data_IF_565294819176
#
_entry.id   IF_565294819176
#
_cell.length_a   1.000
_cell.length_b   1.000
_cell.length_c   1.000
_cell.angle_alpha   90.00
_cell.angle_beta   90.00
_cell.angle_gamma   90.00
#
_symmetry.space_group_name_H-M   'P 1'
#
loop_
_entity.id
_entity.type
_entity.pdbx_description
1 polymer ?
#
# COMPACT_ATOMS: atom_id res chain seq x y z
N UNK A 1 -4.15 8.89 -78.51
CA UNK A 1 -4.96 9.59 -76.94
C UNK A 1 -3.74 8.33 -76.20
N UNK A 2 -3.55 9.16 -75.27
CA UNK A 2 -2.49 8.72 -73.96
C UNK A 2 -3.47 7.51 -72.98
N UNK A 3 -2.97 6.44 -72.87
CA UNK A 3 -3.28 5.33 -71.92
C UNK A 3 -2.26 5.87 -70.92
N UNK A 4 -2.61 6.42 -69.34
CA UNK A 4 -1.80 6.30 -68.18
C UNK A 4 -2.20 4.96 -67.52
N UNK A 5 -1.27 4.50 -67.26
CA UNK A 5 -0.76 3.11 -66.37
C UNK A 5 -1.56 3.35 -65.17
N UNK A 6 -2.30 2.68 -64.20
CA UNK A 6 -2.98 2.73 -63.21
C UNK A 6 -1.65 2.02 -62.42
N UNK A 7 -1.02 2.14 -61.51
CA UNK A 7 0.05 1.50 -60.81
C UNK A 7 -0.58 1.12 -59.54
N UNK A 8 -1.00 -0.11 -59.61
CA UNK A 8 -1.96 -0.58 -58.23
C UNK A 8 -0.48 -1.32 -56.79
N UNK A 9 -1.36 -0.10 -56.09
CA UNK A 9 -0.68 -0.52 -54.24
C UNK A 9 -0.36 -2.00 -54.41
N UNK A 10 0.87 -2.58 -54.18
CA UNK A 10 1.32 -4.14 -54.10
C UNK A 10 1.61 -4.01 -52.82
N UNK A 11 1.79 -3.72 -51.91
CA UNK A 11 2.58 -3.62 -50.42
C UNK A 11 2.09 -3.96 -49.21
N UNK A 12 0.60 -3.86 -48.84
CA UNK A 12 -0.01 -3.45 -47.73
C UNK A 12 -0.56 -4.85 -47.24
N UNK A 13 -0.33 -6.07 -47.83
CA UNK A 13 -0.99 -7.24 -47.22
C UNK A 13 0.12 -8.06 -46.87
N UNK A 14 1.65 -8.08 -46.65
CA UNK A 14 2.88 -8.86 -46.08
C UNK A 14 3.45 -8.59 -44.56
N UNK A 15 2.14 -7.25 -44.24
CA UNK A 15 2.63 -6.83 -42.62
C UNK A 15 1.81 -7.78 -41.84
N UNK A 16 0.92 -8.19 -42.34
CA UNK A 16 -0.14 -8.93 -41.27
C UNK A 16 -0.22 -10.61 -40.92
N UNK A 17 0.80 -10.93 -41.96
CA UNK A 17 1.08 -12.29 -41.11
C UNK A 17 2.20 -12.83 -40.52
N UNK A 18 3.37 -11.95 -40.32
CA UNK A 18 4.44 -11.70 -39.05
C UNK A 18 4.08 -11.98 -37.81
N UNK A 19 3.27 -11.87 -37.52
CA UNK A 19 3.03 -11.91 -35.93
C UNK A 19 1.80 -13.28 -35.06
N UNK A 20 2.51 -14.20 -35.83
CA UNK A 20 1.79 -15.81 -35.32
C UNK A 20 3.14 -16.26 -35.28
N UNK A 21 4.02 -16.71 -34.16
CA UNK A 21 4.71 -17.18 -34.10
C UNK A 21 3.53 -18.53 -32.78
N UNK A 22 4.00 -19.74 -32.99
CA UNK A 22 3.29 -21.22 -32.21
C UNK A 22 3.85 -20.71 -30.81
N UNK A 23 2.68 -20.38 -29.78
CA UNK A 23 3.34 -20.87 -28.19
C UNK A 23 3.09 -22.19 -27.98
N UNK A 24 3.83 -23.23 -28.24
CA UNK A 24 3.61 -24.33 -27.77
C UNK A 24 3.80 -24.30 -26.08
N UNK A 25 2.82 -24.64 -25.32
CA UNK A 25 2.95 -25.08 -24.12
C UNK A 25 1.80 -25.79 -23.61
N UNK A 26 2.06 -27.07 -23.34
CA UNK A 26 1.57 -28.46 -22.51
C UNK A 26 1.50 -27.87 -21.25
N UNK A 27 0.31 -27.82 -20.24
CA UNK A 27 0.20 -27.58 -19.42
C UNK A 27 -1.22 -28.39 -18.54
N UNK A 28 -1.06 -28.94 -18.06
CA UNK A 28 -1.97 -29.85 -17.59
C UNK A 28 -3.60 -29.48 -17.24
N UNK A 29 -4.68 -30.38 -18.10
CA UNK A 29 -5.84 -29.68 -17.52
C UNK A 29 -6.61 -29.99 -16.02
N UNK A 30 -6.85 -28.89 -15.32
CA UNK A 30 -7.69 -28.93 -14.42
C UNK A 30 -8.71 -28.86 -14.69
N UNK A 31 -9.59 -30.00 -14.89
CA UNK A 31 -11.59 -29.63 -14.94
C UNK A 31 -12.03 -28.82 -13.67
N UNK A 32 -12.16 -27.51 -13.93
CA UNK A 32 -12.96 -26.83 -13.17
C UNK A 32 -14.84 -26.66 -13.42
N UNK A 33 -15.74 -26.80 -12.79
CA UNK A 33 -16.90 -26.96 -13.14
C UNK A 33 -17.47 -25.90 -13.69
N UNK A 34 -18.20 -25.72 -14.34
CA UNK A 34 -19.26 -24.28 -14.62
C UNK A 34 -20.39 -23.91 -13.68
N UNK A 35 -19.61 -23.24 -12.89
CA UNK A 35 -20.85 -22.30 -11.74
C UNK A 35 -21.08 -21.49 -13.39
N UNK A 36 -22.30 -21.18 -13.66
CA UNK A 36 -23.37 -19.99 -14.58
C UNK A 36 -23.84 -19.32 -13.43
N UNK A 37 -23.19 -18.46 -13.28
CA UNK A 37 -23.74 -17.26 -12.64
C UNK A 37 -24.06 -16.41 -14.09
N UNK A 38 -24.91 -16.18 -13.77
CA UNK A 38 -25.91 -15.16 -14.66
C UNK A 38 -25.83 -13.34 -15.09
N UNK A 39 -25.65 -12.99 -15.96
CA UNK A 39 -24.97 -12.13 -16.52
C UNK A 39 -25.41 -10.66 -15.20
N UNK A 40 -24.24 -10.44 -14.97
CA UNK A 40 -24.17 -8.36 -14.83
C UNK A 40 -23.73 -7.75 -15.50
N UNK A 41 -24.05 -6.67 -16.34
CA UNK A 41 -23.66 -5.78 -17.06
C UNK A 41 -21.99 -5.38 -16.22
N UNK A 42 -21.34 -5.04 -17.37
CA UNK A 42 -20.28 -4.67 -17.33
C UNK A 42 -20.18 -3.20 -16.37
N UNK A 43 -21.22 -2.37 -16.52
CA UNK A 43 -21.72 -1.40 -15.63
C UNK A 43 -22.35 -1.45 -13.68
N UNK A 44 -22.64 -2.63 -13.63
CA UNK A 44 -23.06 -3.02 -12.76
C UNK A 44 -22.14 -3.61 -11.74
N UNK A 45 -21.28 -4.02 -12.71
CA UNK A 45 -19.61 -5.05 -11.89
C UNK A 45 -18.75 -3.62 -11.98
N UNK A 46 -18.81 -2.66 -12.55
CA UNK A 46 -18.04 -1.20 -12.42
C UNK A 46 -18.70 -0.75 -10.39
N UNK A 47 -19.99 -0.75 -10.98
CA UNK A 47 -21.10 -0.23 -9.41
C UNK A 47 -20.80 -1.33 -8.50
N UNK A 48 -20.37 -2.34 -8.30
CA UNK A 48 -20.43 -3.11 -7.26
C UNK A 48 -18.72 -2.92 -6.82
N UNK A 49 -17.68 -2.65 -7.45
CA UNK A 49 -16.58 -2.57 -7.17
C UNK A 49 -16.53 -1.34 -6.81
N UNK A 50 -17.36 -0.50 -7.36
CA UNK A 50 -17.21 1.27 -6.42
C UNK A 50 -18.08 1.25 -5.26
N UNK A 51 -18.89 0.24 -4.98
CA UNK A 51 -19.43 0.05 -3.68
C UNK A 51 -18.10 -0.65 -3.03
N UNK A 52 -17.91 -1.57 -3.08
CA UNK A 52 -17.16 -2.61 -2.60
C UNK A 52 -15.56 -1.54 -2.45
N UNK A 53 -14.88 -0.41 -3.24
CA UNK A 53 -13.64 0.19 -2.63
C UNK A 53 -14.95 1.31 -1.74
N UNK A 54 -15.83 1.84 -2.06
CA UNK A 54 -16.60 2.74 -1.13
C UNK A 54 -16.98 1.98 0.50
N UNK A 55 -17.05 0.37 0.47
CA UNK A 55 -17.27 0.05 1.68
C UNK A 55 -15.62 -0.55 2.08
N UNK A 56 -15.14 -0.70 1.64
CA UNK A 56 -13.50 -0.74 2.04
C UNK A 56 -12.81 0.61 2.22
N UNK A 57 -13.23 2.16 1.58
CA UNK A 57 -13.12 3.09 2.39
C UNK A 57 -14.33 3.28 3.34
N UNK A 58 -15.40 3.03 3.14
CA UNK A 58 -16.56 3.47 4.58
C UNK A 58 -15.34 2.17 5.74
N UNK A 59 -14.48 1.50 5.66
CA UNK A 59 -14.01 0.55 6.79
C UNK A 59 -13.02 1.29 6.77
N UNK A 60 -11.85 1.58 5.94
CA UNK A 60 -11.12 2.65 5.93
C UNK A 60 -11.59 3.93 6.34
N UNK A 61 -12.61 3.95 6.42
CA UNK A 61 -13.37 5.67 6.87
C UNK A 61 -14.10 5.77 7.83
N UNK A 62 -14.51 4.12 8.33
CA UNK A 62 -14.83 3.82 9.60
C UNK A 62 -13.86 3.72 10.52
N UNK A 63 -12.32 3.24 9.68
CA UNK A 63 -11.04 3.57 10.16
C UNK A 63 -10.67 4.83 10.45
N UNK A 64 -10.92 5.99 8.95
CA UNK A 64 -10.60 7.16 8.86
C UNK A 64 -11.67 7.82 9.97
N UNK A 65 -12.18 7.10 10.48
CA UNK A 65 -13.64 8.09 11.84
C UNK A 65 -12.67 7.28 13.10
N UNK A 66 -11.74 6.26 12.78
CA UNK A 66 -10.98 6.49 14.14
C UNK A 66 -9.36 6.64 13.49
N UNK A 67 -8.91 7.18 12.41
CA UNK A 67 -7.90 7.98 12.10
C UNK A 67 -8.25 9.34 11.76
N UNK A 68 -9.20 9.83 11.67
CA UNK A 68 -10.09 10.97 12.36
C UNK A 68 -9.30 11.16 13.56
N UNK A 69 -8.24 12.44 13.99
CA UNK A 69 -8.07 12.69 15.25
C UNK A 69 -8.91 13.01 16.09
N UNK A 70 -9.93 11.99 16.84
CA UNK A 70 -10.86 12.67 17.55
C UNK A 70 -11.69 13.73 16.64
N UNK A 71 -12.38 13.96 15.83
CA UNK A 71 -12.94 15.10 15.36
C UNK A 71 -14.10 15.43 16.18
N UNK A 72 -14.19 15.24 17.72
CA UNK A 72 -14.88 15.24 18.71
C UNK A 72 -13.82 15.43 20.27
N UNK A 73 -12.36 16.13 19.70
CA UNK A 73 -11.48 16.71 20.65
C UNK A 73 -12.05 17.84 20.03
N UNK A 74 -13.16 18.16 20.47
CA UNK A 74 -14.05 19.91 20.06
C UNK A 74 -12.82 20.37 19.48
N UNK A 75 -13.25 21.65 18.30
CA UNK A 75 -12.17 22.93 17.85
C UNK A 75 -11.15 23.71 18.70
N UNK A 76 -12.56 23.27 20.18
CA UNK A 76 -11.87 24.09 21.02
C UNK A 76 -10.99 23.11 21.68
N UNK A 77 -10.56 21.89 22.38
CA UNK A 77 -9.30 21.55 22.63
C UNK A 77 -8.16 20.72 22.22
N UNK A 78 -8.03 21.38 21.01
CA UNK A 78 -6.99 21.71 19.82
C UNK A 78 -6.84 22.91 19.82
N UNK A 79 -7.59 23.62 20.03
CA UNK A 79 -7.26 25.55 20.20
C UNK A 79 -6.85 25.34 22.18
N UNK A 80 -7.18 24.93 22.59
CA UNK A 80 -7.24 24.77 24.21
C UNK A 80 -6.07 24.21 24.50
N UNK A 81 -5.30 22.90 23.71
CA UNK A 81 -3.97 22.46 23.53
C UNK A 81 -3.43 23.45 23.59
N UNK A 82 -3.22 24.63 22.29
CA UNK A 82 -2.62 25.22 21.85
C UNK A 82 -2.19 26.46 22.39
N UNK A 83 -3.37 26.86 22.95
CA UNK A 83 -3.27 28.18 24.05
C UNK A 83 -2.67 27.50 25.39
N UNK A 84 -2.50 26.43 25.55
CA UNK A 84 -1.95 25.67 26.68
C UNK A 84 -0.09 26.13 26.70
N UNK A 85 -0.04 25.48 25.18
CA UNK A 85 1.32 25.92 24.67
C UNK A 85 2.13 27.24 24.91
N UNK A 86 1.09 28.07 24.49
CA UNK A 86 1.64 29.76 24.27
C UNK A 86 1.07 29.90 25.83
N UNK A 87 0.36 29.75 26.73
CA UNK A 87 0.58 30.12 28.06
C UNK A 87 1.28 29.56 29.01
N UNK A 88 1.95 28.50 28.87
CA UNK A 88 2.80 27.59 29.20
C UNK A 88 4.43 28.42 28.76
N UNK A 89 4.39 28.90 27.20
CA UNK A 89 5.64 29.94 27.06
C UNK A 89 5.83 31.01 27.52
N UNK A 90 4.92 31.33 27.83
CA UNK A 90 4.69 33.01 28.80
C UNK A 90 4.83 32.42 30.05
N UNK A 91 4.73 31.90 31.30
CA UNK A 91 4.97 31.67 31.88
C UNK A 91 6.15 31.13 32.59
N UNK A 92 6.60 29.86 30.84
CA UNK A 92 8.25 29.70 31.59
C UNK A 92 9.30 31.20 31.24
N UNK A 93 8.96 32.08 30.73
CA UNK A 93 9.62 33.03 30.52
C UNK A 93 9.79 33.43 31.57
N UNK A 94 9.26 34.03 32.46
CA UNK A 94 8.88 34.03 33.87
C UNK A 94 9.52 33.64 35.34
N UNK A 95 9.12 32.31 35.07
CA UNK A 95 9.79 31.15 35.58
C UNK A 95 10.99 31.02 35.57
N UNK A 96 11.50 31.09 34.21
CA UNK A 96 12.98 30.88 33.95
C UNK A 96 13.72 31.96 34.76
N UNK A 97 13.15 33.26 34.67
CA UNK A 97 14.21 34.23 35.58
C UNK A 97 14.02 33.78 36.96
N UNK A 98 13.07 33.38 37.58
CA UNK A 98 13.37 32.81 38.84
C UNK A 98 14.41 31.96 39.26
N UNK A 99 14.08 30.79 38.23
CA UNK A 99 14.79 29.45 38.43
C UNK A 99 15.50 28.79 37.47
N UNK A 100 16.16 29.65 36.80
CA UNK A 100 17.07 29.73 35.56
C UNK A 100 17.83 28.50 35.13
N UNK A 101 17.88 27.44 36.14
CA UNK A 101 18.54 25.39 35.92
C UNK A 101 17.55 24.45 36.88
N UNK A 102 16.37 25.07 37.26
CA UNK A 102 15.31 23.84 37.46
C UNK A 102 14.91 23.03 36.21
N UNK A 103 15.17 21.99 36.34
CA UNK A 103 15.16 20.78 34.89
C UNK A 103 13.49 20.51 35.12
N UNK A 104 12.85 20.63 35.72
CA UNK A 104 11.14 20.54 36.00
C UNK A 104 10.28 21.61 35.50
N UNK A 105 11.15 22.85 35.38
CA UNK A 105 10.50 23.72 34.36
C UNK A 105 11.01 23.42 32.90
N UNK A 106 11.69 23.34 32.37
CA UNK A 106 12.13 22.41 31.06
C UNK A 106 11.46 21.14 30.28
N UNK A 107 10.72 20.61 31.73
CA UNK A 107 10.02 19.25 31.62
C UNK A 107 8.47 19.35 31.43
N UNK A 108 7.87 20.64 32.24
CA UNK A 108 6.56 20.88 32.26
C UNK A 108 6.17 21.46 30.71
N UNK A 109 6.72 22.43 30.03
CA UNK A 109 6.81 22.89 28.79
C UNK A 109 7.37 21.69 27.87
N UNK A 110 8.18 21.02 28.11
CA UNK A 110 8.03 19.93 27.22
C UNK A 110 7.03 19.04 27.36
N UNK A 111 6.11 18.62 28.14
CA UNK A 111 5.20 18.42 28.07
C UNK A 111 3.79 18.84 27.49
N UNK A 112 3.95 20.28 27.78
CA UNK A 112 2.68 21.05 27.38
C UNK A 112 2.85 21.23 25.71
N UNK A 113 4.07 21.02 25.46
CA UNK A 113 4.29 21.43 23.46
C UNK A 113 4.20 19.89 23.05
N UNK A 114 4.32 18.63 23.39
CA UNK A 114 4.20 17.56 22.88
C UNK A 114 2.40 17.34 23.09
N UNK A 115 1.47 17.82 24.11
CA UNK A 115 0.04 18.07 23.79
C UNK A 115 -0.22 18.78 22.47
N UNK A 116 0.22 20.04 22.13
CA UNK A 116 0.66 20.75 21.31
C UNK A 116 0.84 20.44 20.12
N UNK A 117 1.33 19.46 19.82
CA UNK A 117 1.93 18.20 18.33
C UNK A 117 3.30 19.05 18.21
N UNK A 118 3.78 19.86 18.96
CA UNK A 118 5.08 20.57 18.85
C UNK A 118 6.47 19.74 19.52
N UNK A 119 6.60 18.67 18.62
CA UNK A 119 7.70 17.46 19.28
C UNK A 119 8.48 18.02 19.19
N UNK A 120 9.18 18.68 17.75
CA UNK A 120 10.36 18.66 17.74
C UNK A 120 10.63 20.03 18.50
N UNK A 121 10.12 21.11 19.05
CA UNK A 121 10.10 21.65 20.33
C UNK A 121 10.46 21.38 21.52
N UNK A 122 9.62 20.73 21.97
CA UNK A 122 9.56 19.19 22.84
C UNK A 122 10.50 18.52 23.32
N UNK A 123 11.27 18.00 22.42
CA UNK A 123 12.55 17.16 22.26
C UNK A 123 13.50 18.14 22.98
N UNK A 124 13.99 19.79 22.41
CA UNK A 124 14.55 20.24 22.55
C UNK A 124 14.59 20.85 23.96
N UNK A 125 13.31 21.04 24.52
CA UNK A 125 13.41 21.36 25.96
C UNK A 125 13.40 19.68 27.02
N UNK A 126 13.12 18.86 26.78
CA UNK A 126 13.51 17.90 27.30
C UNK A 126 14.62 17.25 27.31
N UNK A 127 15.35 17.40 26.01
CA UNK A 127 17.11 17.18 26.08
C UNK A 127 17.26 18.02 26.88
N UNK A 128 17.48 19.70 27.20
CA UNK A 128 18.10 20.63 28.04
C UNK A 128 17.78 20.12 29.37
N UNK A 129 16.55 20.19 29.58
CA UNK A 129 16.28 19.13 31.00
C UNK A 129 17.35 18.15 31.58
N UNK A 130 17.64 16.81 30.71
CA UNK A 130 18.28 15.94 30.89
C UNK A 130 20.06 16.18 31.32
N UNK A 131 20.10 17.27 30.29
CA UNK A 131 21.58 17.96 30.51
C UNK A 131 21.71 18.71 31.61
N UNK A 132 21.16 19.11 32.18
CA UNK A 132 20.52 19.71 33.83
C UNK A 132 21.80 19.26 34.83
N UNK A 133 23.02 19.88 35.15
CA UNK A 133 23.86 19.46 36.04
C UNK A 133 23.53 19.80 37.67
N UNK A 134 22.71 20.44 37.59
CA UNK A 134 21.96 20.84 39.25
C UNK A 134 21.54 20.01 39.58
N UNK A 135 20.38 18.98 39.22
CA UNK A 135 19.34 17.85 39.34
C UNK A 135 19.28 16.99 38.82
N UNK A 136 19.19 15.63 38.45
CA UNK A 136 18.37 14.42 37.58
C UNK A 136 16.69 14.58 37.78
N UNK A 137 15.99 15.07 37.18
CA UNK A 137 14.65 14.77 36.72
C UNK A 137 14.52 13.83 35.94
N UNK A 138 13.81 12.37 37.11
CA UNK A 138 13.58 11.13 35.91
C UNK A 138 12.78 11.69 35.31
N UNK A 139 11.65 12.05 35.28
CA UNK A 139 10.56 12.31 34.25
C UNK A 139 10.61 12.33 33.16
N UNK A 140 11.67 13.79 32.75
CA UNK A 140 12.61 14.18 31.69
C UNK A 140 12.98 13.05 30.93
N UNK A 141 14.31 12.56 31.13
CA UNK A 141 14.18 11.60 30.97
C UNK A 141 13.76 10.36 30.31
N UNK A 142 13.22 9.73 30.92
CA UNK A 142 12.22 8.74 30.73
C UNK A 142 11.27 9.50 29.93
N UNK A 143 10.47 10.69 29.48
CA UNK A 143 9.50 10.89 28.87
C UNK A 143 10.44 11.16 26.91
N UNK A 144 11.72 11.40 27.08
CA UNK A 144 12.67 11.94 26.20
C UNK A 144 13.09 10.52 25.21
N UNK A 145 13.28 9.38 26.15
CA UNK A 145 13.57 8.29 25.73
C UNK A 145 12.47 7.61 25.17
N UNK A 146 11.57 7.72 26.00
CA UNK A 146 10.16 7.51 25.50
C UNK A 146 9.33 8.06 24.42
N UNK A 147 9.93 9.33 24.21
CA UNK A 147 9.19 9.98 22.45
C UNK A 147 10.37 9.53 21.80
N UNK A 148 11.55 9.61 22.17
CA UNK A 148 12.80 9.35 21.04
C UNK A 148 12.41 7.57 20.90
N UNK A 149 11.89 6.50 21.47
CA UNK A 149 11.41 5.30 21.04
C UNK A 149 10.41 5.57 19.61
N UNK A 150 9.11 6.34 20.25
CA UNK A 150 8.01 6.33 19.80
C UNK A 150 8.21 7.03 18.10
N UNK A 151 9.17 7.99 18.21
CA UNK A 151 9.64 8.74 16.57
C UNK A 151 10.63 7.89 15.69
N UNK A 152 11.05 6.64 16.24
CA UNK A 152 12.14 5.79 15.24
C UNK A 152 13.04 6.33 15.91
N UNK A 153 13.60 6.89 16.72
CA UNK A 153 14.42 7.38 16.94
C UNK A 153 16.09 6.51 17.39
N UNK A 154 15.96 5.56 17.87
CA UNK A 154 16.24 4.54 18.04
C UNK A 154 18.26 5.03 18.42
N UNK A 155 19.07 5.75 17.60
CA UNK A 155 20.26 6.07 17.60
C UNK A 155 20.12 7.06 18.96
N UNK A 156 19.28 8.01 18.64
CA UNK A 156 19.41 8.96 20.30
C UNK A 156 19.77 8.00 21.78
N UNK A 157 18.69 6.83 21.64
CA UNK A 157 17.86 5.86 22.77
C UNK A 157 19.27 5.86 22.98
N UNK A 158 20.40 4.50 21.55
CA UNK A 158 21.81 3.88 21.84
C UNK A 158 22.45 4.58 23.13
N UNK A 159 22.84 6.25 22.79
CA UNK A 159 23.63 6.98 23.49
C UNK A 159 22.97 7.66 25.29
N UNK A 160 21.78 8.03 25.06
CA UNK A 160 20.68 8.68 25.93
C UNK A 160 20.61 7.27 27.21
N UNK A 161 20.38 6.19 27.01
CA UNK A 161 19.90 4.96 28.00
C UNK A 161 21.52 4.87 28.72
N UNK A 162 22.85 4.72 28.44
CA UNK A 162 24.02 4.23 29.03
C UNK A 162 24.18 5.80 29.90
N UNK A 163 23.85 7.40 29.34
CA UNK A 163 24.21 8.71 30.23
C UNK A 163 23.17 8.35 31.68
N UNK A 164 21.90 7.69 31.20
CA UNK A 164 20.53 7.98 32.49
C UNK A 164 21.17 6.44 33.21
N UNK A 165 21.80 5.36 32.89
CA UNK A 165 22.27 4.67 33.54
C UNK A 165 23.29 4.37 34.71
N UNK A 166 23.81 5.44 34.39
CA UNK A 166 25.30 6.22 34.79
C UNK A 166 24.96 6.98 36.00
N UNK A 167 23.67 7.86 35.28
CA UNK A 167 23.17 8.90 36.78
C UNK A 167 22.62 8.29 37.69
N UNK A 168 21.82 7.23 37.34
CA UNK A 168 21.21 6.06 38.39
C UNK A 168 22.39 5.35 39.57
N UNK A 169 23.71 4.54 38.94
CA UNK A 169 24.34 3.98 39.17
C UNK A 169 25.29 4.95 40.27
N UNK A 170 25.88 5.68 39.72
CA UNK A 170 26.50 7.06 40.12
C UNK A 170 26.45 8.07 40.59
N UNK A 171 25.05 8.62 40.99
CA UNK A 171 24.47 9.95 41.70
C UNK A 171 23.27 9.18 42.68
N UNK A 172 23.04 8.99 43.98
CA UNK A 172 22.27 8.43 44.65
C UNK A 172 21.40 9.43 45.27
N UNK A 173 22.35 10.69 44.93
CA UNK A 173 22.54 12.16 45.85
C UNK A 173 20.94 12.81 44.90
N UNK A 174 20.90 12.73 43.72
CA UNK A 174 19.97 13.06 42.53
C UNK A 174 18.60 12.49 42.54
N UNK A 175 18.63 11.66 43.39
CA UNK A 175 17.05 10.87 43.58
C UNK A 175 16.51 11.22 45.08
N UNK A 176 14.80 11.23 44.98
CA UNK A 176 14.54 11.32 46.09
C UNK A 176 14.44 10.65 47.27
N UNK A 177 14.34 9.39 46.74
CA UNK A 177 14.53 8.06 47.77
C UNK A 177 14.94 7.16 46.73
N UNK A 178 15.46 6.01 47.37
CA UNK A 178 15.89 4.16 46.73
C UNK A 178 14.81 4.17 45.91
N UNK A 179 13.79 3.75 46.58
CA UNK A 179 12.40 3.07 45.93
C UNK A 179 12.04 4.07 44.44
N UNK A 180 12.21 5.27 44.01
CA UNK A 180 12.36 5.91 42.96
C UNK A 180 13.36 5.46 42.02
N UNK A 181 14.76 5.31 42.92
CA UNK A 181 16.15 4.88 41.76
C UNK A 181 15.61 3.71 41.38
N UNK A 182 14.96 2.78 42.34
CA UNK A 182 15.24 1.04 42.28
C UNK A 182 13.74 1.04 40.55
N UNK A 183 12.39 1.99 40.89
CA UNK A 183 12.04 2.00 39.50
C UNK A 183 11.76 2.67 38.24
N UNK A 184 13.11 3.67 38.81
CA UNK A 184 13.77 4.31 37.48
C UNK A 184 14.37 3.09 36.80
N UNK A 185 15.19 2.27 37.15
CA UNK A 185 16.28 0.86 36.95
C UNK A 185 15.14 0.01 36.33
N UNK A 186 14.01 0.32 36.84
CA UNK A 186 13.27 -1.20 36.10
C UNK A 186 12.45 -0.56 35.18
N UNK A 187 12.35 0.68 35.11
CA UNK A 187 11.26 1.52 34.05
C UNK A 187 12.16 1.07 32.58
N UNK A 188 13.70 1.23 33.19
CA UNK A 188 14.88 1.08 32.10
C UNK A 188 14.76 0.04 31.43
N UNK A 189 14.76 -1.46 32.57
CA UNK A 189 14.76 -2.31 31.87
C UNK A 189 13.52 -2.93 31.23
N UNK A 190 12.53 -2.11 31.03
CA UNK A 190 11.39 -2.89 30.59
C UNK A 190 11.80 -1.95 28.94
N UNK A 191 12.07 -0.59 28.64
CA UNK A 191 12.18 0.02 27.83
C UNK A 191 13.56 -1.02 27.29
N UNK A 192 14.64 -1.16 27.04
CA UNK A 192 15.28 -1.90 26.77
C UNK A 192 14.50 -3.75 26.58
N UNK A 193 14.01 -3.97 27.24
CA UNK A 193 13.47 -4.88 26.78
C UNK A 193 12.25 -4.89 25.48
N UNK A 194 11.82 -4.29 25.80
CA UNK A 194 10.98 -3.66 24.25
C UNK A 194 11.68 -3.21 23.38
N UNK A 195 12.78 -2.88 23.55
CA UNK A 195 13.75 -2.56 22.06
C UNK A 195 14.22 -3.45 21.95
N UNK A 196 14.61 -4.47 22.59
CA UNK A 196 15.72 -5.67 21.74
C UNK A 196 14.87 -7.27 22.00
N UNK A 197 13.27 -7.34 22.56
CA UNK A 197 13.16 -8.51 22.36
C UNK A 197 11.79 -8.59 22.56
N UNK A 198 11.10 -7.22 22.51
CA UNK A 198 9.43 -6.77 22.41
C UNK A 198 8.97 -6.41 21.17
N UNK A 199 7.72 -5.90 21.27
CA UNK A 199 7.14 -5.41 19.62
C UNK A 199 7.92 -4.32 19.10
N UNK A 200 8.44 -3.71 19.74
CA UNK A 200 8.91 -2.62 18.74
C UNK A 200 11.03 -3.02 18.68
N UNK A 201 11.25 -4.57 18.79
CA UNK A 201 12.17 -4.97 18.41
C UNK A 201 12.72 -4.09 17.08
N UNK A 202 14.11 -3.64 17.15
CA UNK A 202 15.02 -2.95 15.90
C UNK A 202 14.92 -4.09 15.34
N UNK A 203 14.52 -4.16 13.87
CA UNK A 203 15.39 -5.35 12.92
C UNK A 203 16.56 -4.73 12.10
N UNK A 204 17.04 -3.39 12.46
CA UNK A 204 17.64 -3.03 11.27
C UNK A 204 19.20 -3.88 12.10
N UNK A 205 20.36 -4.73 11.90
CA UNK A 205 21.30 -5.51 12.42
C UNK A 205 22.22 -4.17 13.09
N UNK A 206 22.52 -3.12 12.83
CA UNK A 206 23.63 -2.27 13.06
C UNK A 206 23.22 -1.33 14.24
N UNK A 207 21.62 -1.15 14.51
CA UNK A 207 20.95 -0.42 15.58
C UNK A 207 20.75 -1.21 16.11
N UNK A 208 20.48 -2.73 16.02
CA UNK A 208 20.23 -3.55 17.00
C UNK A 208 21.63 -4.12 18.12
N UNK A 209 22.94 -3.98 17.10
CA UNK A 209 24.30 -3.82 17.67
C UNK A 209 24.53 -3.02 18.67
N UNK A 210 24.23 -1.97 18.33
CA UNK A 210 23.89 -0.70 19.30
C UNK A 210 23.64 -0.67 20.50
N UNK A 211 22.10 -1.32 20.10
CA UNK A 211 21.16 -0.90 21.33
C UNK A 211 21.80 -2.14 22.36
N UNK A 212 22.20 -3.18 21.87
CA UNK A 212 22.75 -4.50 22.33
C UNK A 212 24.40 -3.77 23.18
N UNK A 213 25.03 -2.90 22.60
CA UNK A 213 26.10 -2.96 23.76
C UNK A 213 25.73 -1.69 24.69
N UNK A 214 24.70 -0.90 24.48
CA UNK A 214 24.50 0.27 24.97
C UNK A 214 23.41 -0.96 26.48
N UNK A 215 22.96 -1.54 26.34
CA UNK A 215 22.06 -2.98 27.21
C UNK A 215 23.04 -3.50 28.23
N UNK A 216 24.46 -3.59 27.50
CA UNK A 216 25.81 -4.23 28.10
C UNK A 216 26.55 -3.07 29.32
N UNK A 217 26.36 -2.20 28.23
CA UNK A 217 26.71 -1.01 29.47
C UNK A 217 26.39 -0.57 30.66
N UNK A 218 24.49 -0.71 30.72
CA UNK A 218 24.13 -0.21 31.42
C UNK A 218 24.04 -1.34 32.80
N UNK A 219 24.25 -2.34 32.39
CA UNK A 219 24.51 -4.16 33.50
C UNK A 219 25.81 -3.79 34.50
N UNK A 220 26.88 -3.03 33.47
CA UNK A 220 28.54 -2.52 34.19
C UNK A 220 28.47 -1.33 35.05
N UNK A 221 26.94 -0.36 34.46
CA UNK A 221 27.09 0.93 35.28
C UNK A 221 25.67 0.66 36.83
N UNK A 222 25.32 0.00 36.62
CA UNK A 222 24.30 -0.28 37.90
C UNK A 222 24.84 -1.20 39.23
N UNK A 223 24.47 -0.50 40.32
CA UNK A 223 25.08 -1.50 41.17
C UNK A 223 24.32 -2.67 41.22
N UNK A 224 24.37 -3.34 42.08
CA UNK A 224 23.58 -4.84 42.12
C UNK A 224 22.27 -4.94 42.72
N UNK A 225 21.80 -3.84 43.28
CA UNK A 225 20.58 -3.64 43.77
C UNK A 225 19.30 -3.33 42.72
N UNK A 226 19.90 -1.78 41.88
CA UNK A 226 19.73 -1.76 40.68
C UNK A 226 19.82 -2.68 39.16
N UNK A 227 20.60 -3.33 39.51
CA UNK A 227 20.90 -4.53 38.18
C UNK A 227 19.73 -5.81 38.29
N UNK A 228 19.29 -5.88 39.54
CA UNK A 228 18.11 -6.96 39.92
C UNK A 228 16.78 -6.50 39.19
N UNK A 229 16.65 -5.06 39.83
CA UNK A 229 15.42 -4.35 39.18
C UNK A 229 15.12 -4.18 37.50
N UNK A 230 16.53 -3.77 36.55
CA UNK A 230 17.06 -3.85 35.34
C UNK A 230 16.57 -4.70 34.88
N UNK A 231 16.97 -5.68 35.24
CA UNK A 231 16.82 -6.86 34.47
C UNK A 231 15.30 -7.78 34.87
N UNK A 232 14.64 -7.51 36.10
CA UNK A 232 13.04 -8.02 36.22
C UNK A 232 11.94 -6.72 35.23
N UNK A 233 12.80 -5.35 35.11
CA UNK A 233 11.98 -4.72 33.88
C UNK A 233 11.72 -5.61 32.65
N UNK A 234 13.17 -5.58 32.24
CA UNK A 234 13.26 -6.78 30.74
C UNK A 234 12.58 -7.77 30.93
N UNK A 235 12.76 -8.33 31.50
CA UNK A 235 12.30 -9.81 31.45
C UNK A 235 10.71 -9.80 32.23
N UNK A 236 9.95 -9.07 32.48
CA UNK A 236 8.84 -8.85 32.27
C UNK A 236 8.37 -8.86 31.13
N UNK A 237 8.71 -7.76 30.17
CA UNK A 237 8.56 -7.05 28.83
C UNK A 237 8.25 -8.62 28.10
N UNK A 238 9.32 -9.04 28.01
CA UNK A 238 10.01 -10.24 27.52
C UNK A 238 8.97 -11.45 27.30
N UNK A 239 8.34 -11.56 28.61
CA UNK A 239 7.59 -12.31 29.23
C UNK A 239 5.96 -12.40 28.60
N UNK A 240 5.69 -10.97 28.70
CA UNK A 240 4.28 -10.21 28.51
C UNK A 240 4.14 -10.34 26.91
N UNK A 241 5.36 -9.86 26.16
CA UNK A 241 5.05 -10.55 24.92
C UNK A 241 5.22 -11.48 24.41
N UNK A 242 6.36 -12.40 25.11
CA UNK A 242 5.69 -13.72 24.69
C UNK A 242 4.52 -14.26 25.16
N UNK A 243 3.57 -13.88 26.46
CA UNK A 243 2.23 -14.57 26.11
C UNK A 243 1.44 -13.82 25.35
N UNK A 244 1.20 -12.17 24.94
CA UNK A 244 0.88 -11.86 23.85
C UNK A 244 0.79 -12.77 22.84
N UNK A 245 2.25 -13.14 22.04
CA UNK A 245 2.54 -13.83 21.29
C UNK A 245 2.03 -15.09 20.79
N UNK A 246 1.93 -15.80 22.41
CA UNK A 246 1.06 -17.19 22.65
C UNK A 246 -0.21 -17.46 22.77
N UNK A 247 -0.42 -16.18 23.30
CA UNK A 247 -1.84 -16.04 23.90
C UNK A 247 -2.59 -15.08 22.03
N UNK A 248 -2.19 -15.13 21.45
CA UNK A 248 -2.49 -14.69 19.93
C UNK A 248 -2.69 -15.95 19.34
N UNK A 249 -1.68 -17.12 19.14
CA UNK A 249 -2.07 -18.23 18.67
C UNK A 249 -2.92 -18.94 19.36
N UNK A 250 -3.28 -19.24 20.48
CA UNK A 250 -4.24 -19.79 20.94
C UNK A 250 -5.82 -18.91 21.44
N UNK A 251 -5.64 -17.72 21.02
CA UNK A 251 -6.47 -16.60 21.43
C UNK A 251 -7.30 -16.40 20.10
N UNK A 252 -6.84 -16.45 18.91
CA UNK A 252 -7.38 -16.21 17.37
C UNK A 252 -8.39 -17.48 17.45
N UNK A 253 -8.77 -18.53 18.25
CA UNK A 253 -9.23 -19.20 18.22
C UNK A 253 -10.64 -19.15 19.49
N UNK A 254 -10.34 -18.11 20.59
CA UNK A 254 -11.37 -17.88 21.59
C UNK A 254 -11.89 -16.60 21.79
N UNK A 255 -10.97 -15.56 21.16
CA UNK A 255 -11.22 -13.93 21.07
C UNK A 255 -11.50 -13.01 19.74
N UNK A 256 -12.17 -14.84 18.33
CA UNK A 256 -12.95 -14.90 17.93
C UNK A 256 -14.10 -14.81 18.13
N UNK A 257 -14.72 -14.16 18.85
CA UNK A 257 -16.03 -13.90 19.02
C UNK A 257 -17.25 -13.65 17.67
N UNK A 258 -18.42 -13.71 17.57
CA UNK A 258 -19.07 -13.77 16.00
C UNK A 258 -18.48 -12.59 15.45
N UNK A 259 -18.36 -11.43 15.99
CA UNK A 259 -17.64 -10.30 14.86
C UNK A 259 -16.36 -10.43 14.53
N UNK A 260 -15.43 -10.71 14.81
CA UNK A 260 -13.86 -10.69 14.76
C UNK A 260 -13.47 -11.41 13.35
N UNK A 261 -14.19 -13.21 13.52
CA UNK A 261 -14.16 -13.72 12.88
C UNK A 261 -14.67 -13.53 11.24
N UNK A 262 -16.21 -12.78 11.64
CA UNK A 262 -16.90 -12.16 10.27
C UNK A 262 -15.98 -10.67 9.43
N UNK A 263 -15.03 -10.48 10.89
CA UNK A 263 -14.57 -9.49 9.17
C UNK A 263 -13.30 -9.70 8.88
N UNK A 264 -12.25 -11.02 9.67
CA UNK A 264 -11.18 -11.45 8.74
C UNK A 264 -12.00 -11.97 7.80
N UNK A 265 -12.57 -13.37 7.94
CA UNK A 265 -13.17 -13.82 6.66
C UNK A 265 -13.79 -13.31 5.67
N UNK A 266 -14.46 -12.03 5.51
CA UNK A 266 -15.19 -10.79 5.27
C UNK A 266 -14.11 -10.09 4.05
N UNK A 267 -13.12 -9.73 4.65
CA UNK A 267 -11.86 -9.14 3.93
C UNK A 267 -11.29 -9.93 2.66
N UNK A 268 -11.02 -11.75 3.69
CA UNK A 268 -10.75 -12.90 2.79
C UNK A 268 -11.29 -13.02 1.83
N UNK A 269 -12.76 -13.05 2.11
CA UNK A 269 -13.75 -13.78 0.76
C UNK A 269 -13.96 -12.69 -0.06
N UNK A 270 -13.82 -10.87 0.43
CA UNK A 270 -13.92 -10.43 -0.64
C UNK A 270 -12.43 -9.96 -1.21
N UNK A 271 -11.39 -10.54 -1.13
CA UNK A 271 -10.32 -10.54 -1.46
C UNK A 271 -10.18 -11.44 -2.31
N UNK A 272 -10.32 -12.58 -1.81
CA UNK A 272 -10.57 -14.10 -3.34
C UNK A 272 -11.84 -13.70 -4.02
N UNK A 273 -12.72 -12.94 -4.07
CA UNK A 273 -13.89 -12.74 -4.82
C UNK A 273 -13.05 -11.78 -5.95
N UNK A 274 -12.26 -10.52 -5.46
CA UNK A 274 -11.37 -9.52 -6.37
C UNK A 274 -10.40 -10.58 -7.14
N UNK A 275 -9.45 -11.08 -6.53
CA UNK A 275 -8.55 -11.84 -7.87
C UNK A 275 -9.45 -13.16 -8.31
N UNK A 276 -10.58 -13.52 -8.47
CA UNK A 276 -11.57 -14.08 -9.02
C UNK A 276 -11.71 -13.44 -10.34
N UNK A 277 -12.60 -12.24 -9.74
CA UNK A 277 -13.47 -11.27 -10.79
C UNK A 277 -12.15 -10.82 -11.90
N UNK A 278 -10.73 -10.69 -11.06
CA UNK A 278 -9.58 -10.06 -12.28
C UNK A 278 -9.38 -11.54 -13.10
N UNK A 279 -9.36 -12.45 -12.81
CA UNK A 279 -9.23 -13.52 -13.16
C UNK A 279 -10.08 -13.74 -14.61
N UNK A 280 -11.11 -13.84 -14.24
CA UNK A 280 -12.30 -14.09 -15.24
C UNK A 280 -12.43 -13.08 -16.09
N UNK A 281 -12.42 -11.89 -16.07
CA UNK A 281 -12.17 -10.37 -16.88
C UNK A 281 -11.03 -10.27 -17.80
N UNK A 282 -9.78 -10.90 -17.29
CA UNK A 282 -8.27 -11.25 -17.90
C UNK A 282 -8.86 -12.35 -18.98
N UNK A 283 -9.79 -13.40 -18.49
CA UNK A 283 -9.90 -14.87 -19.43
C UNK A 283 -10.68 -14.34 -20.37
N UNK A 284 -11.86 -13.66 -20.20
CA UNK A 284 -12.71 -13.31 -21.07
C UNK A 284 -12.49 -12.07 -22.01
N UNK A 285 -11.04 -11.26 -21.77
CA UNK A 285 -10.54 -10.56 -22.75
C UNK A 285 -9.78 -11.21 -23.38
N UNK A 286 -8.89 -12.38 -23.22
CA UNK A 286 -7.81 -13.06 -24.21
C UNK A 286 -9.04 -14.01 -24.96
N UNK A 287 -9.35 -14.48 -24.67
CA UNK A 287 -10.94 -15.12 -25.33
C UNK A 287 -11.27 -14.21 -26.49
N UNK A 288 -11.73 -13.19 -26.01
CA UNK A 288 -12.33 -11.88 -26.78
C UNK A 288 -10.95 -11.83 -28.57
N UNK A 289 -9.72 -11.62 -27.86
CA UNK A 289 -8.57 -11.30 -28.71
C UNK A 289 -8.48 -12.52 -29.91
N UNK A 290 -8.32 -13.63 -29.35
CA UNK A 290 -8.30 -15.25 -29.57
C UNK A 290 -9.59 -14.87 -30.86
N UNK A 291 -11.03 -14.84 -30.60
CA UNK A 291 -11.79 -14.91 -31.12
C UNK A 291 -11.78 -13.94 -32.59
N UNK A 292 -11.51 -12.50 -32.21
CA UNK A 292 -11.00 -11.71 -33.18
C UNK A 292 -9.99 -12.12 -34.04
N UNK A 293 -8.99 -12.17 -34.03
CA UNK A 293 -7.59 -13.11 -34.39
C UNK A 293 -8.25 -13.90 -35.41
N UNK A 294 -8.92 -15.30 -34.85
CA UNK A 294 -9.14 -16.29 -35.72
C UNK A 294 -10.34 -15.57 -37.04
N UNK A 295 -11.75 -14.15 -36.75
CA UNK A 295 -12.03 -14.04 -37.46
C UNK A 295 -11.22 -13.33 -38.65
N UNK A 296 -10.31 -13.13 -38.19
CA UNK A 296 -9.25 -12.04 -39.30
C UNK A 296 -8.41 -13.19 -39.98
N UNK A 297 -8.67 -14.26 -39.42
CA UNK A 297 -7.44 -15.18 -40.30
C UNK A 297 -8.70 -15.74 -41.40
N UNK A 298 -10.38 -16.07 -40.84
CA UNK A 298 -10.66 -16.30 -41.68
C UNK A 298 -11.35 -15.86 -43.02
N UNK A 299 -10.92 -14.36 -42.57
CA UNK A 299 -11.55 -13.13 -43.67
C UNK A 299 -10.20 -13.08 -44.04
N UNK A 300 -8.92 -13.52 -43.94
CA UNK A 300 -7.90 -13.16 -45.07
C UNK A 300 -7.81 -14.46 -45.71
N UNK A 301 -8.10 -15.38 -45.30
CA UNK A 301 -8.56 -16.95 -46.59
C UNK A 301 -9.34 -16.64 -47.24
N UNK A 302 -10.60 -16.05 -47.50
CA UNK A 302 -11.65 -15.79 -48.10
C UNK A 302 -10.57 -14.02 -49.12
N UNK A 303 -10.39 -13.35 -48.80
CA UNK A 303 -9.70 -12.20 -49.72
C UNK A 303 -8.73 -13.08 -50.64
N UNK A 304 -7.97 -14.22 -49.85
CA UNK A 304 -7.22 -15.02 -51.10
C UNK A 304 -8.13 -16.29 -51.93
N UNK A 305 -8.69 -16.67 -51.79
CA UNK A 305 -9.85 -17.23 -52.68
C UNK A 305 -10.35 -16.24 -53.40
N UNK A 306 -11.65 -15.36 -52.99
CA UNK A 306 -11.51 -13.80 -54.05
C UNK A 306 -10.79 -13.59 -55.10
N UNK A 307 -9.50 -13.43 -54.09
CA UNK A 307 -8.48 -12.56 -55.40
C UNK A 307 -8.31 -13.50 -56.49
N UNK A 308 -8.09 -14.52 -56.49
CA UNK A 308 -7.97 -16.15 -57.36
C UNK A 308 -9.07 -16.02 -58.42
N UNK A 309 -10.30 -16.02 -57.67
CA UNK A 309 -11.46 -15.71 -58.62
C UNK A 309 -11.70 -14.85 -59.24
N UNK A 310 -11.26 -13.62 -59.14
CA UNK A 310 -10.79 -12.23 -59.60
C UNK A 310 -9.56 -12.37 -61.00
N UNK A 311 -9.10 -12.84 -60.14
CA UNK A 311 -7.69 -13.30 -61.27
C UNK A 311 -8.19 -14.10 -62.29
N UNK A 312 -9.01 -15.88 -62.21
CA UNK A 312 -9.35 -16.01 -63.01
C UNK A 312 -10.63 -15.41 -64.23
N UNK A 313 -11.17 -14.41 -63.64
CA UNK A 313 -12.37 -13.90 -64.62
C UNK A 313 -11.69 -12.89 -65.03
N UNK A 314 -10.52 -12.39 -65.03
CA UNK A 314 -9.75 -11.08 -65.83
C UNK A 314 -9.07 -11.47 -66.73
N UNK A 315 -8.35 -13.01 -66.45
CA UNK A 315 -7.59 -13.67 -67.35
C UNK A 315 -8.35 -14.23 -68.61
N UNK A 316 -10.19 -15.17 -68.30
CA UNK A 316 -11.27 -14.97 -69.37
C UNK A 316 -11.60 -14.14 -69.89
N UNK A 317 -11.61 -13.25 -69.13
CA UNK A 317 -12.26 -11.81 -69.98
C UNK A 317 -11.24 -10.99 -70.92
N UNK A 318 -9.73 -10.66 -70.47
CA UNK A 318 -8.91 -10.98 -70.90
C UNK A 318 -8.56 -11.79 -72.54
N UNK A 319 -8.63 -13.11 -72.65
CA UNK A 319 -8.57 -13.95 -73.34
C UNK A 319 -9.49 -13.78 -74.60
N UNK A 320 -11.16 -13.44 -73.83
CA UNK A 320 -12.04 -13.61 -74.82
C UNK A 320 -11.79 -11.70 -75.76
N UNK A 321 -11.74 -11.01 -74.99
CA UNK A 321 -11.45 -9.63 -75.50
C UNK A 321 -10.47 -9.80 -77.41
N UNK A 322 -9.27 -10.68 -76.62
CA UNK A 322 -7.99 -10.83 -77.74
C UNK A 322 -8.92 -11.47 -78.66
N UNK A 323 -9.41 -12.13 -78.88
CA UNK A 323 -10.00 -13.51 -79.49
C UNK A 323 -11.34 -12.11 -80.19
N UNK A 324 -11.78 -11.39 -79.38
CA UNK A 324 -13.10 -10.68 -80.25
C UNK A 324 -12.47 -9.30 -81.25
N UNK A 325 -11.23 -8.73 -80.82
CA UNK A 325 -10.34 -8.24 -81.21
C UNK A 325 -9.79 -8.59 -82.24
N UNK A 326 -9.36 -9.85 -82.74
CA UNK A 326 -9.12 -10.26 -83.81
C UNK A 326 -9.77 -10.36 -85.09
N UNK A 327 -10.85 -10.23 -85.03
CA UNK A 327 -11.89 -10.24 -86.19
C UNK A 327 -12.28 -12.27 -85.61
N UNK A 328 -11.87 -12.80 -85.10
CA UNK A 328 -12.51 -14.11 -84.51
C UNK A 328 -14.16 -13.99 -83.40
N UNK A 329 -14.13 -13.14 -83.37
CA UNK A 329 -15.91 -12.59 -82.60
C UNK A 329 -16.52 -13.84 -82.65
N UNK A 330 -17.20 -14.21 -81.71
CA UNK A 330 -18.98 -14.26 -81.85
C UNK A 330 -20.08 -13.96 -81.24
N UNK A 331 -21.11 -13.48 -81.50
CA UNK A 331 -21.67 -12.76 -80.46
C UNK A 331 -22.23 -13.81 -79.23
N UNK A 332 -21.97 -14.74 -79.39
CA UNK A 332 -21.85 -15.69 -77.88
C UNK A 332 -20.48 -15.20 -77.01
N UNK A 333 -19.72 -14.90 -77.73
CA UNK A 333 -18.15 -14.55 -76.60
C UNK A 333 -18.59 -12.70 -76.38
N UNK A 334 -19.23 -12.40 -76.81
CA UNK A 334 -19.71 -10.52 -77.01
C UNK A 334 -20.49 -11.02 -75.57
N UNK A 335 -21.66 -11.49 -75.39
CA UNK A 335 -22.48 -11.97 -74.79
C UNK A 335 -21.87 -12.86 -73.08
N UNK A 336 -20.75 -13.39 -73.04
CA UNK A 336 -19.82 -14.09 -72.44
C UNK A 336 -19.07 -13.00 -71.27
N UNK A 337 -18.46 -12.56 -72.66
CA UNK A 337 -17.32 -11.54 -71.90
C UNK A 337 -18.29 -10.14 -70.83
N UNK A 338 -19.63 -9.76 -71.49
CA UNK A 338 -20.29 -8.54 -70.35
C UNK A 338 -21.05 -9.41 -69.33
N UNK A 339 -21.10 -10.97 -69.43
CA UNK A 339 -21.35 -11.81 -68.09
C UNK A 339 -20.23 -11.74 -67.06
N UNK A 340 -18.64 -11.96 -67.60
CA UNK A 340 -17.83 -12.30 -66.71
C UNK A 340 -17.27 -10.41 -66.41
N UNK A 341 -17.57 -9.41 -67.03
CA UNK A 341 -17.91 -8.13 -66.44
C UNK A 341 -18.44 -7.76 -65.00
N UNK A 342 -20.27 -7.97 -65.32
CA UNK A 342 -20.74 -8.24 -64.38
C UNK A 342 -20.49 -9.11 -63.13
N UNK A 343 -19.87 -10.53 -63.02
CA UNK A 343 -19.48 -10.60 -62.55
C UNK A 343 -17.94 -9.98 -61.63
N UNK A 344 -16.92 -9.48 -62.39
CA UNK A 344 -15.82 -8.79 -61.41
C UNK A 344 -16.53 -7.48 -61.24
N UNK A 345 -17.45 -6.59 -61.48
CA UNK A 345 -18.04 -5.48 -60.89
C UNK A 345 -18.77 -6.37 -59.50
N UNK A 346 -19.27 -7.55 -59.50
CA UNK A 346 -19.58 -8.09 -58.30
C UNK A 346 -19.05 -8.21 -57.46
N UNK A 347 -17.71 -8.67 -57.72
CA UNK A 347 -16.27 -9.41 -57.30
C UNK A 347 -15.76 -8.49 -56.42
N UNK A 348 -15.60 -6.97 -56.83
CA UNK A 348 -14.85 -5.92 -56.59
C UNK A 348 -15.58 -5.41 -55.62
N UNK A 349 -17.13 -5.31 -55.01
CA UNK A 349 -18.13 -5.01 -54.43
C UNK A 349 -17.61 -5.42 -53.26
N UNK A 350 -17.90 -6.75 -53.38
CA UNK A 350 -17.98 -8.00 -52.64
C UNK A 350 -15.85 -7.67 -51.46
N UNK A 351 -15.33 -7.36 -52.67
CA UNK A 351 -13.77 -7.39 -52.32
C UNK A 351 -13.80 -5.70 -51.55
N UNK A 352 -14.25 -5.18 -51.97
CA UNK A 352 -14.50 -4.07 -50.78
C UNK A 352 -15.39 -4.20 -49.31
N UNK A 353 -16.33 -4.27 -49.37
CA UNK A 353 -17.18 -5.15 -48.24
C UNK A 353 -16.03 -5.67 -46.95
N UNK A 354 -15.68 -7.02 -47.67
CA UNK A 354 -14.67 -7.56 -47.17
C UNK A 354 -13.50 -7.04 -46.64
N UNK A 355 -12.59 -5.95 -47.30
CA UNK A 355 -11.80 -5.22 -46.60
C UNK A 355 -12.42 -4.18 -45.90
N UNK A 356 -13.24 -3.46 -46.00
CA UNK A 356 -13.81 -3.02 -44.71
C UNK A 356 -14.16 -3.50 -43.14
N UNK A 357 -15.09 -4.78 -43.69
CA UNK A 357 -14.84 -5.57 -42.19
C UNK A 357 -13.72 -5.83 -41.80
N UNK A 358 -12.48 -5.93 -42.43
CA UNK A 358 -10.89 -6.36 -41.89
C UNK A 358 -10.87 -5.42 -41.24
N UNK A 359 -10.86 -3.93 -41.70
CA UNK A 359 -10.41 -2.47 -40.84
C UNK A 359 -11.91 -2.66 -39.82
N UNK A 360 -12.36 -2.77 -39.92
CA UNK A 360 -13.63 -2.87 -38.44
C UNK A 360 -12.79 -3.88 -37.34
N UNK A 361 -12.84 -5.09 -38.12
CA UNK A 361 -12.40 -6.25 -37.10
C UNK A 361 -10.54 -5.99 -36.76
N UNK A 362 -10.43 -5.12 -37.47
CA UNK A 362 -8.81 -4.72 -36.42
C UNK A 362 -8.65 -3.74 -35.98
N UNK A 363 -9.33 -2.52 -35.92
CA UNK A 363 -9.63 -1.79 -35.07
C UNK A 363 -10.25 -2.15 -33.74
N UNK A 364 -11.44 -2.78 -33.59
CA UNK A 364 -11.98 -3.81 -32.76
C UNK A 364 -10.77 -4.42 -32.13
N UNK A 365 -10.03 -5.38 -32.33
CA UNK A 365 -8.79 -6.02 -31.65
C UNK A 365 -7.73 -5.21 -31.33
N UNK A 366 -7.27 -3.60 -32.06
CA UNK A 366 -6.69 -2.74 -31.29
C UNK A 366 -7.46 -2.56 -30.06
N UNK A 367 -8.23 -1.64 -29.94
CA UNK A 367 -9.14 -1.42 -29.02
C UNK A 367 -9.43 -2.15 -27.85
N UNK A 368 -9.51 -3.27 -28.18
CA UNK A 368 -10.11 -4.77 -27.07
C UNK A 368 -8.49 -5.14 -26.39
N UNK A 369 -6.97 -4.65 -27.03
CA UNK A 369 -5.49 -5.07 -26.30
C UNK A 369 -5.69 -3.57 -25.69
N UNK A 370 -5.63 -2.26 -26.16
CA UNK A 370 -6.02 -1.74 -25.46
C UNK A 370 -6.38 -1.64 -24.09
N UNK A 371 -7.19 -1.97 -24.48
CA UNK A 371 -8.45 -1.87 -23.13
C UNK A 371 -7.55 -2.85 -22.15
N UNK A 372 -7.23 -4.13 -22.41
CA UNK A 372 -6.99 -5.43 -21.91
C UNK A 372 -5.39 -4.59 -21.38
N UNK A 373 -4.46 -4.13 -21.73
CA UNK A 373 -3.14 -3.37 -20.96
C UNK A 373 -3.70 -2.31 -20.53
N UNK A 374 -4.74 -1.29 -20.00
CA UNK A 374 -5.33 -0.80 -18.96
C UNK A 374 -5.51 -1.02 -18.24
N UNK A 375 -6.45 -2.43 -18.19
CA UNK A 375 -7.02 -3.18 -17.25
C UNK A 375 -5.55 -3.72 -16.32
N UNK A 376 -4.76 -4.29 -16.84
CA UNK A 376 -3.78 -4.88 -16.46
C UNK A 376 -3.23 -3.89 -15.63
N UNK A 377 -2.52 -2.87 -16.34
CA UNK A 377 -2.18 -1.82 -15.33
C UNK A 377 -2.68 -1.58 -14.27
N UNK A 378 -3.68 -0.75 -14.18
CA UNK A 378 -4.34 -0.48 -12.84
C UNK A 378 -4.85 -1.88 -11.75
N UNK A 379 -4.27 -2.90 -12.80
CA UNK A 379 -4.63 -4.25 -11.65
C UNK A 379 -3.40 -4.12 -10.80
N UNK A 380 -2.31 -4.19 -11.40
CA UNK A 380 -0.53 -3.92 -11.01
C UNK A 380 -0.47 -2.63 -10.09
N UNK A 381 -1.27 -1.51 -10.20
CA UNK A 381 -1.10 -0.48 -9.70
C UNK A 381 -2.21 -0.86 -7.90
N UNK A 382 -3.06 -1.41 -8.18
CA UNK A 382 -3.80 -1.81 -6.97
C UNK A 382 -3.37 -2.71 -6.23
N UNK A 383 -2.29 -3.52 -6.58
CA UNK A 383 -2.08 -5.02 -5.64
C UNK A 383 -0.94 -3.66 -5.01
N UNK A 384 -0.27 -3.09 -5.50
CA UNK A 384 0.83 -2.21 -4.66
C UNK A 384 0.01 -1.08 -3.67
N UNK A 385 -0.86 -0.73 -3.80
CA UNK A 385 -1.93 -0.06 -3.05
C UNK A 385 -2.23 -0.59 -1.79
N UNK A 386 -2.80 -2.02 -2.37
CA UNK A 386 -3.04 -2.91 -1.47
C UNK A 386 -2.19 -3.67 -0.43
N UNK A 387 -1.21 -4.28 -1.19
CA UNK A 387 0.33 -4.18 -0.72
C UNK A 387 0.88 -3.16 0.91
N UNK A 388 0.57 -2.05 0.03
CA UNK A 388 1.16 -0.63 0.86
C UNK A 388 0.27 -0.43 1.94
N UNK A 389 -1.53 -0.67 2.21
CA UNK A 389 -2.57 -0.42 2.91
C UNK A 389 -2.11 -1.30 3.82
N UNK A 390 -1.97 -3.24 3.22
CA UNK A 390 -1.52 -4.03 4.34
C UNK A 390 -0.39 -3.93 5.35
N UNK A 391 0.71 -3.38 4.42
CA UNK A 391 1.92 -2.93 4.91
C UNK A 391 1.50 -1.72 6.47
N UNK A 392 0.84 -0.50 5.99
CA UNK A 392 0.37 0.12 7.23
C UNK A 392 -0.73 -0.59 8.11
N UNK A 393 -1.71 -0.95 7.70
CA UNK A 393 -2.28 -1.82 8.70
C UNK A 393 -1.30 -2.53 9.92
N UNK A 394 -0.83 -3.33 9.41
CA UNK A 394 0.14 -3.90 10.13
C UNK A 394 1.50 -3.20 11.10
N UNK A 395 1.71 -2.30 10.62
CA UNK A 395 2.28 -0.97 11.41
C UNK A 395 1.58 -0.50 12.09
N UNK A 396 0.13 -0.39 11.95
CA UNK A 396 -0.76 0.34 12.86
C UNK A 396 -1.56 -0.79 13.94
N UNK A 397 -1.84 -2.00 13.57
CA UNK A 397 -1.53 -2.95 14.61
C UNK A 397 -0.65 -2.87 15.20
N UNK A 398 0.81 -3.20 15.22
CA UNK A 398 2.26 -2.78 15.93
C UNK A 398 1.29 -1.34 16.92
N UNK A 399 1.09 -0.03 16.11
CA UNK A 399 0.98 0.90 16.75
C UNK A 399 -0.21 1.20 17.90
N UNK A 400 -0.97 0.39 17.73
CA UNK A 400 -2.60 0.27 18.35
C UNK A 400 -2.13 -0.38 19.55
N UNK A 401 -1.53 -1.75 19.47
CA UNK A 401 -1.21 -2.63 20.37
C UNK A 401 -0.16 -1.83 21.50
N UNK A 402 0.44 -1.16 20.56
CA UNK A 402 1.84 -0.14 21.42
C UNK A 402 1.30 0.92 22.17
N UNK A 403 0.04 1.38 21.25
CA UNK A 403 -0.52 2.71 21.98
C UNK A 403 -1.15 2.60 23.36
N UNK A 404 -2.44 1.36 23.21
CA UNK A 404 -2.97 0.59 24.22
C UNK A 404 -2.72 0.54 25.29
N UNK A 405 -1.17 -0.35 25.47
CA UNK A 405 -0.46 -0.29 26.28
C UNK A 405 0.55 1.01 26.76
N UNK A 406 0.28 1.43 26.06
CA UNK A 406 0.65 2.83 26.63
C UNK A 406 -0.15 3.74 27.22
N UNK A 407 -0.96 4.32 26.48
CA UNK A 407 -2.78 4.56 27.37
C UNK A 407 -2.54 4.74 28.29
N UNK A 408 -3.13 3.23 28.62
CA UNK A 408 -2.80 2.63 30.18
C UNK A 408 -1.83 3.42 31.20
N UNK A 409 -0.84 3.10 30.71
CA UNK A 409 0.49 3.38 31.59
C UNK A 409 0.70 5.23 31.92
N UNK A 410 0.22 5.49 30.64
CA UNK A 410 0.74 6.95 30.98
C UNK A 410 -0.70 8.05 31.39
N UNK A 411 -1.96 7.69 30.99
CA UNK A 411 -3.18 8.03 31.56
C UNK A 411 -3.66 8.40 33.11
N UNK A 412 -2.91 7.36 34.24
CA UNK A 412 -3.01 7.16 35.51
C UNK A 412 -2.11 8.22 36.27
N UNK A 413 -0.63 8.84 35.25
CA UNK A 413 0.49 9.42 36.30
C UNK A 413 1.00 11.12 35.52
N UNK A 414 0.34 11.07 34.24
CA UNK A 414 0.79 12.79 33.75
C UNK A 414 -0.02 14.01 34.53
N UNK A 415 -1.26 13.47 33.97
CA UNK A 415 -1.78 14.78 34.47
C UNK A 415 -2.48 15.02 36.02
N UNK A 416 -1.83 14.08 36.71
CA UNK A 416 -1.87 14.44 38.48
C UNK A 416 -0.32 14.69 38.69
N UNK A 417 0.45 14.56 38.07
CA UNK A 417 1.77 15.16 38.25
C UNK A 417 1.83 16.44 37.31
N UNK A 418 1.56 16.37 36.06
CA UNK A 418 1.61 18.25 35.78
C UNK A 418 0.79 19.12 36.72
N UNK A 419 -0.21 18.87 36.95
CA UNK A 419 -1.30 19.60 37.50
C UNK A 419 -0.86 20.24 38.84
N UNK A 420 -0.20 18.88 39.72
CA UNK A 420 0.50 19.43 40.91
C UNK A 420 1.93 20.07 40.98
N UNK A 421 2.54 19.51 40.35
CA UNK A 421 3.93 20.43 39.81
C UNK A 421 3.94 21.68 39.48
N UNK A 422 3.57 22.25 38.46
CA UNK A 422 2.96 23.74 38.65
C UNK A 422 1.93 24.53 39.45
N UNK A 423 1.34 23.57 40.14
CA UNK A 423 0.82 24.24 41.70
C UNK A 423 1.70 24.41 42.77
N UNK A 424 2.81 23.81 42.61
CA UNK A 424 4.38 23.53 43.70
C UNK A 424 4.59 24.79 43.60
N UNK A 425 4.82 25.82 42.29
CA UNK A 425 5.65 26.76 42.15
C UNK A 425 5.03 28.40 42.23
N UNK A 426 3.57 27.84 42.32
CA UNK A 426 2.76 29.29 43.01
C UNK A 426 2.94 29.19 44.92
N UNK A 427 3.41 28.75 45.32
CA UNK A 427 3.77 28.85 46.64
C UNK A 427 4.69 29.18 46.94
#
# INVERSE_FOLDING_TARGET
MMTRPLRLYGMSVAALVLLAGPASGDGPVEKRIPLRVRGRTSAQLLQNREQYLGHVHSILEVEDDVSDPVDGADANEIADASAAAEAARATYVDARRLCSSDPRLETAVGIALLRAGENAEAMRRLSSAIKSRSILYPPAAELYLYYSVAEGKHAAIAQAVPDYARRLGQRPDQWPDEDERVRAAEWLGRLMGYLLKGPATVHDDRMFQQLARADQSVNRMLPPSLTEAYESGRRAVATEYSRHKSGGADGEEAAAGPVGKDVGDSVARAQEALEQEKSDLVTQTRDRIRTLQQKLQTLAAEMVQLNRRTDQVEDRAGNLNLFIQSGRGTPAMEQELSALQIELQRLVVVKTQKVNLGRQLSAELKGTIAAYQKATGKAIDLETELADANRRLKAMGAVAEEAMLLKTYLSCDLDTCAAALLESYKQ
#
